data_IF_143568003830
#
_entry.id   IF_143568003830
#
_cell.length_a   1.000
_cell.length_b   1.000
_cell.length_c   1.000
_cell.angle_alpha   90.00
_cell.angle_beta   90.00
_cell.angle_gamma   90.00
#
_symmetry.space_group_name_H-M   'P 1'
#
loop_
_entity.id
_entity.type
_entity.pdbx_description
1 polymer ?
#
# COMPACT_ATOMS: atom_id res chain seq x y z
N UNK A 1 11.66 -12.40 -18.45
CA UNK A 1 12.01 -11.94 -17.03
C UNK A 1 11.63 -10.73 -17.14
N UNK A 2 11.06 -10.00 -15.80
CA UNK A 2 11.29 -8.41 -16.35
C UNK A 2 11.56 -8.13 -14.57
N UNK A 3 12.62 -7.29 -14.59
CA UNK A 3 13.07 -5.72 -13.64
C UNK A 3 12.89 -4.68 -13.81
N UNK A 4 11.72 -3.94 -13.42
CA UNK A 4 11.32 -2.61 -13.79
C UNK A 4 11.77 -1.72 -12.40
N UNK A 5 12.69 -0.98 -12.91
CA UNK A 5 13.30 -0.08 -12.05
C UNK A 5 12.83 1.78 -12.21
N UNK A 6 11.79 2.31 -11.23
CA UNK A 6 11.27 3.32 -11.35
C UNK A 6 10.88 3.77 -10.29
N UNK A 7 10.09 5.64 -10.23
CA UNK A 7 10.24 5.97 -9.27
C UNK A 7 8.55 4.83 -8.28
N UNK A 8 7.84 4.44 -8.91
CA UNK A 8 7.13 3.63 -8.23
C UNK A 8 7.80 2.49 -7.79
N UNK A 9 9.20 2.33 -7.59
CA UNK A 9 9.85 1.27 -6.81
C UNK A 9 10.73 0.31 -7.43
N UNK A 10 11.30 -1.08 -7.36
CA UNK A 10 12.13 -2.32 -7.94
C UNK A 10 11.64 -2.80 -7.92
N UNK A 11 10.60 -3.17 -9.02
CA UNK A 11 9.62 -4.51 -9.62
C UNK A 11 10.38 -5.31 -10.41
N UNK A 12 9.97 -6.56 -10.21
CA UNK A 12 10.32 -7.45 -11.30
C UNK A 12 9.49 -8.99 -11.06
N UNK A 13 10.14 -9.97 -11.76
CA UNK A 13 9.71 -11.46 -11.71
C UNK A 13 10.27 -12.04 -11.10
N UNK A 14 10.61 -13.14 -9.54
CA UNK A 14 10.60 -14.01 -9.36
C UNK A 14 11.50 -15.06 -10.31
N UNK A 15 12.61 -15.19 -9.93
CA UNK A 15 13.79 -16.11 -10.69
C UNK A 15 14.40 -15.99 -11.59
N UNK A 16 15.24 -16.70 -12.16
CA UNK A 16 16.53 -16.37 -13.34
C UNK A 16 17.42 -16.01 -13.08
N UNK A 17 18.10 -15.15 -13.90
CA UNK A 17 19.77 -14.77 -13.56
C UNK A 17 19.36 -12.85 -13.09
N UNK A 18 20.19 -13.02 -12.19
CA UNK A 18 20.85 -11.67 -11.67
C UNK A 18 20.30 -10.35 -13.02
N UNK A 19 19.46 -9.14 -12.58
CA UNK A 19 19.49 -8.30 -13.23
C UNK A 19 18.70 -8.24 -14.57
N UNK A 20 17.72 -9.32 -14.41
CA UNK A 20 16.87 -9.68 -15.20
C UNK A 20 15.37 -9.86 -14.97
N UNK A 21 15.56 -10.15 -13.66
CA UNK A 21 14.53 -10.05 -12.52
C UNK A 21 14.49 -9.51 -11.10
N UNK A 22 13.45 -9.92 -10.38
CA UNK A 22 13.90 -9.32 -8.63
C UNK A 22 14.50 -10.70 -7.68
N UNK A 23 15.78 -10.75 -8.19
CA UNK A 23 16.33 -12.34 -7.67
C UNK A 23 16.66 -11.44 -6.47
N UNK A 24 17.75 -13.02 -5.80
CA UNK A 24 17.85 -12.67 -4.44
C UNK A 24 19.13 -11.30 -4.16
N UNK A 25 20.26 -11.99 -5.08
CA UNK A 25 20.47 -10.17 -5.13
C UNK A 25 20.89 -9.66 -5.82
N UNK A 26 19.42 -9.27 -6.32
CA UNK A 26 19.11 -7.44 -6.72
C UNK A 26 18.71 -6.79 -5.49
N UNK A 27 17.89 -8.20 -4.70
CA UNK A 27 16.81 -7.27 -3.42
C UNK A 27 17.73 -7.05 -2.84
N UNK A 28 19.29 -7.68 -2.55
CA UNK A 28 20.51 -7.49 -1.66
C UNK A 28 20.85 -5.78 -1.74
N UNK A 29 21.00 -5.79 -3.61
CA UNK A 29 21.76 -4.42 -3.55
C UNK A 29 21.01 -3.34 -3.58
N UNK A 30 19.91 -3.46 -3.77
CA UNK A 30 18.77 -2.57 -3.58
C UNK A 30 18.36 -1.99 -2.52
N UNK A 31 18.30 -2.98 -1.99
CA UNK A 31 18.36 -2.84 -0.32
C UNK A 31 19.14 -1.96 0.04
N UNK A 32 20.73 -2.57 0.30
CA UNK A 32 21.83 -1.96 0.43
C UNK A 32 21.77 -0.70 0.05
N UNK A 33 21.72 -0.34 -0.91
CA UNK A 33 21.40 1.48 -1.47
C UNK A 33 20.29 2.31 -0.62
N UNK A 34 19.16 1.37 -0.73
CA UNK A 34 18.51 2.40 -0.52
C UNK A 34 18.73 2.26 1.81
N UNK A 35 19.02 1.51 1.95
CA UNK A 35 18.84 2.02 3.87
C UNK A 35 20.19 2.57 3.76
N UNK A 36 21.44 2.56 3.18
CA UNK A 36 22.37 3.60 3.46
C UNK A 36 21.92 5.21 2.45
N UNK A 37 21.35 4.89 1.82
CA UNK A 37 20.63 6.54 1.34
C UNK A 37 19.86 6.98 2.50
N UNK A 38 19.19 5.96 3.09
CA UNK A 38 17.85 6.71 4.18
C UNK A 38 18.86 7.25 5.30
N UNK A 39 20.05 6.26 5.74
CA UNK A 39 20.48 6.84 6.81
C UNK A 39 21.14 8.00 6.78
N UNK A 40 21.92 8.32 5.33
CA UNK A 40 22.86 9.12 5.04
C UNK A 40 21.75 10.76 5.26
N UNK A 41 20.26 10.18 4.66
CA UNK A 41 19.41 12.06 3.95
C UNK A 41 18.93 12.13 5.82
N UNK A 42 18.68 11.12 7.11
CA UNK A 42 18.18 11.85 7.88
C UNK A 42 19.10 11.07 9.36
N UNK A 43 20.26 10.63 8.86
CA UNK A 43 20.96 9.98 10.57
C UNK A 43 19.99 9.58 11.42
N UNK A 44 19.19 8.67 11.10
CA UNK A 44 18.20 8.00 11.73
C UNK A 44 18.69 6.39 11.45
N UNK A 45 19.16 5.36 12.25
CA UNK A 45 18.90 4.05 12.22
C UNK A 45 18.35 3.15 12.00
N UNK A 46 17.19 3.73 11.75
CA UNK A 46 15.82 2.29 11.86
C UNK A 46 15.29 2.83 10.63
N UNK A 47 15.03 1.49 10.00
CA UNK A 47 13.64 1.18 8.92
C UNK A 47 12.98 0.26 9.25
N UNK A 48 11.25 0.42 8.33
CA UNK A 48 9.70 -0.23 8.84
C UNK A 48 10.21 -0.93 7.94
N UNK A 49 9.44 -2.27 7.48
CA UNK A 49 9.35 -3.23 6.75
C UNK A 49 7.57 -3.70 6.82
N UNK A 50 6.97 -4.08 5.85
CA UNK A 50 6.12 -4.56 5.68
C UNK A 50 5.59 -5.63 4.25
N UNK A 51 5.09 -6.31 4.06
CA UNK A 51 4.73 -7.35 3.06
C UNK A 51 3.04 -7.34 2.61
N UNK A 52 2.82 -7.29 1.69
CA UNK A 52 1.70 -8.30 1.21
C UNK A 52 2.00 -9.81 1.50
N UNK A 53 0.91 -10.45 1.13
CA UNK A 53 0.27 -12.10 1.52
C UNK A 53 1.08 -12.75 -0.28
N UNK A 54 1.93 -12.18 -1.01
CA UNK A 54 2.22 -12.97 -2.34
C UNK A 54 3.41 -13.72 -1.57
N UNK A 55 3.82 -15.26 -2.43
CA UNK A 55 4.13 -16.52 -2.02
C UNK A 55 6.03 -15.84 -1.79
N UNK A 56 6.56 -15.37 -2.67
CA UNK A 56 7.86 -14.65 -2.91
C UNK A 56 7.67 -13.68 -1.77
N UNK A 57 6.65 -13.43 -0.58
CA UNK A 57 6.92 -12.64 0.37
C UNK A 57 7.92 -12.44 1.57
N UNK A 58 7.76 -13.99 2.07
CA UNK A 58 8.97 -14.48 3.35
C UNK A 58 10.27 -14.53 2.70
N UNK A 59 10.55 -14.97 1.55
CA UNK A 59 12.11 -14.47 0.98
C UNK A 59 12.52 -13.69 0.98
N UNK A 60 11.75 -12.76 0.49
CA UNK A 60 12.37 -11.15 0.09
C UNK A 60 12.07 -10.60 1.24
N UNK A 61 11.42 -10.54 2.81
CA UNK A 61 11.48 -10.07 3.56
C UNK A 61 12.95 -10.64 4.58
N UNK A 62 13.01 -11.97 4.28
CA UNK A 62 14.69 -12.12 5.20
C UNK A 62 15.41 -11.55 4.35
N UNK A 63 15.62 -11.77 3.19
CA UNK A 63 16.79 -10.75 2.62
C UNK A 63 16.57 -8.94 2.54
N UNK A 64 15.74 -8.38 2.98
CA UNK A 64 15.65 -7.67 3.14
C UNK A 64 15.97 -6.80 4.73
N UNK A 65 15.59 -8.23 5.55
CA UNK A 65 15.78 -7.43 6.47
C UNK A 65 17.24 -7.93 6.86
N UNK A 66 18.11 -9.71 6.53
CA UNK A 66 19.36 -9.24 6.76
C UNK A 66 20.01 -8.82 6.34
N UNK A 67 19.88 -7.68 5.30
CA UNK A 67 20.75 -6.84 4.76
C UNK A 67 20.57 -5.68 5.19
N UNK A 68 19.11 -5.37 5.47
CA UNK A 68 19.28 -4.07 6.80
C UNK A 68 19.86 -4.11 7.86
N UNK A 69 19.71 -5.21 8.72
CA UNK A 69 20.79 -5.71 10.18
C UNK A 69 22.60 -5.56 9.49
N UNK A 70 22.35 -6.09 8.31
CA UNK A 70 23.82 -5.95 8.33
C UNK A 70 24.75 -4.99 7.79
N UNK A 71 23.90 -4.01 7.15
CA UNK A 71 24.16 -2.47 7.22
C UNK A 71 24.01 -1.58 8.58
N UNK A 72 23.96 -2.25 9.54
CA UNK A 72 23.89 -2.13 10.89
C UNK A 72 22.51 -1.01 11.19
N UNK A 73 21.55 -1.26 10.46
CA UNK A 73 20.58 -0.29 10.36
C UNK A 73 19.22 -1.46 11.38
N UNK A 74 18.31 -0.73 12.56
CA UNK A 74 17.22 -1.72 13.26
C UNK A 74 16.47 -1.69 12.08
N UNK A 75 15.92 -2.62 12.43
CA UNK A 75 14.61 -3.05 11.32
C UNK A 75 12.93 -3.71 12.41
N UNK A 76 11.99 -2.81 11.85
CA UNK A 76 10.47 -2.60 12.77
C UNK A 76 10.02 -3.60 11.21
N UNK A 77 9.48 -4.69 11.70
CA UNK A 77 8.87 -5.42 10.50
C UNK A 77 7.66 -5.77 11.17
N UNK A 78 6.52 -5.40 10.39
CA UNK A 78 5.43 -5.61 10.49
C UNK A 78 4.59 -7.16 9.97
N UNK A 79 5.66 -7.86 9.32
CA UNK A 79 5.12 -8.87 8.62
C UNK A 79 3.75 -8.62 7.77
N UNK A 80 3.26 -9.59 7.39
CA UNK A 80 2.26 -9.14 6.52
C UNK A 80 1.27 -8.02 7.08
N UNK A 81 1.05 -7.05 6.25
CA UNK A 81 0.60 -5.69 6.36
C UNK A 81 0.08 -5.10 4.97
N UNK A 82 -0.38 -4.02 5.18
CA UNK A 82 -0.89 -3.59 3.87
C UNK A 82 0.13 -2.11 3.96
N UNK A 83 0.04 -1.50 2.32
CA UNK A 83 0.82 -0.32 2.11
C UNK A 83 0.65 0.59 2.88
N UNK A 84 -0.82 1.37 2.69
CA UNK A 84 -0.83 2.09 3.85
C UNK A 84 -0.51 1.81 5.57
N UNK A 85 -0.61 0.82 5.82
CA UNK A 85 -0.04 0.81 7.82
C UNK A 85 1.50 0.97 7.42
N UNK A 86 1.98 0.14 6.48
CA UNK A 86 4.23 1.14 6.59
C UNK A 86 3.80 2.38 6.40
N UNK A 87 3.38 3.09 5.16
CA UNK A 87 3.15 4.49 5.17
C UNK A 87 3.17 4.91 6.79
N UNK A 88 1.90 4.43 7.98
CA UNK A 88 1.65 5.54 8.54
C UNK A 88 2.52 5.15 10.22
N UNK A 89 3.38 3.65 9.55
CA UNK A 89 4.46 3.45 10.82
C UNK A 89 5.57 4.05 10.29
N UNK A 90 5.52 4.37 9.60
CA UNK A 90 7.53 5.00 9.30
C UNK A 90 7.48 5.88 9.89
N UNK A 91 6.45 7.16 10.18
CA UNK A 91 6.53 8.66 10.77
C UNK A 91 6.26 8.23 12.17
N UNK A 92 5.21 6.90 12.87
CA UNK A 92 5.40 7.06 14.30
C UNK A 92 6.26 6.10 15.25
N UNK A 93 7.49 5.55 13.95
CA UNK A 93 8.66 4.68 14.39
C UNK A 93 9.62 5.89 14.64
N UNK A 94 9.49 6.93 13.58
CA UNK A 94 10.45 7.98 13.68
C UNK A 94 11.23 7.23 13.02
N UNK A 95 11.52 6.53 11.82
CA UNK A 95 12.02 5.68 10.84
C UNK A 95 12.79 6.51 9.91
N UNK A 96 14.49 6.03 9.30
CA UNK A 96 14.74 7.13 8.00
C UNK A 96 13.41 6.80 7.06
N UNK A 97 12.91 5.78 7.05
CA UNK A 97 12.07 5.43 5.76
C UNK A 97 11.33 4.16 6.21
N UNK A 98 10.90 3.33 4.96
CA UNK A 98 10.31 1.93 4.93
C UNK A 98 10.37 1.49 3.49
N UNK A 99 10.23 0.20 3.59
CA UNK A 99 10.03 -0.59 2.57
C UNK A 99 8.78 -1.56 2.28
N UNK A 100 7.91 -1.38 1.31
CA UNK A 100 6.80 -2.43 1.37
C UNK A 100 7.15 -3.47 0.25
N UNK A 101 7.29 -4.74 0.71
CA UNK A 101 7.16 -5.68 -0.07
C UNK A 101 5.94 -6.21 -1.15
N UNK A 102 5.70 -5.77 -2.45
CA UNK A 102 5.01 -6.29 -2.73
C UNK A 102 4.67 -5.58 -4.37
N UNK A 103 4.00 -6.27 -5.15
CA UNK A 103 3.99 -5.48 -6.72
C UNK A 103 2.31 -5.17 -6.73
N UNK A 104 1.81 -4.62 -5.36
CA UNK A 104 0.44 -4.32 -5.90
C UNK A 104 -0.43 -5.25 -6.58
N UNK A 105 -1.10 -4.38 -7.93
CA UNK A 105 -1.85 -5.51 -8.71
C UNK A 105 -0.96 -6.58 -9.77
N UNK A 106 -0.11 -6.26 -9.90
CA UNK A 106 0.80 -7.04 -10.73
C UNK A 106 0.41 -8.97 -10.09
N UNK A 107 0.53 -9.73 -11.13
CA UNK A 107 0.55 -11.24 -10.73
C UNK A 107 1.24 -11.88 -9.95
N UNK A 108 1.11 -13.29 -9.72
CA UNK A 108 1.39 -13.78 -8.16
C UNK A 108 3.50 -13.81 -8.63
N UNK A 109 3.87 -14.02 -9.67
CA UNK A 109 5.21 -14.41 -9.85
C UNK A 109 5.99 -13.03 -9.54
N UNK A 110 5.27 -11.87 -9.39
CA UNK A 110 5.87 -10.28 -9.37
C UNK A 110 6.13 -10.17 -7.72
N UNK A 111 7.40 -9.66 -7.66
CA UNK A 111 7.08 -8.60 -6.21
C UNK A 111 7.86 -7.52 -6.24
N UNK A 112 8.16 -6.59 -5.66
CA UNK A 112 8.79 -5.75 -5.69
C UNK A 112 9.76 -5.12 -4.33
N UNK A 113 10.59 -3.90 -4.36
CA UNK A 113 10.70 -3.13 -3.37
C UNK A 113 10.06 -1.76 -3.17
N UNK A 114 8.98 -1.62 -2.63
CA UNK A 114 8.37 0.37 -2.45
C UNK A 114 9.02 0.69 -1.51
N UNK A 115 9.70 1.88 -1.73
CA UNK A 115 10.84 2.88 -1.32
C UNK A 115 10.39 3.85 -0.56
N UNK A 116 9.82 4.60 0.74
CA UNK A 116 9.41 5.08 1.03
C UNK A 116 10.20 5.99 1.99
N UNK A 117 10.15 7.15 2.08
CA UNK A 117 10.89 8.37 2.56
C UNK A 117 10.53 8.62 4.58
N UNK A 118 11.38 9.39 4.93
CA UNK A 118 10.82 9.03 6.63
C UNK A 118 9.62 10.44 7.21
N UNK A 119 9.21 10.43 5.97
CA UNK A 119 7.21 11.04 6.09
C UNK A 119 6.42 9.94 6.06
N UNK A 120 6.58 8.68 5.47
CA UNK A 120 6.21 7.90 4.94
C UNK A 120 5.16 7.81 3.38
N UNK A 121 6.25 8.44 2.53
CA UNK A 121 5.67 9.11 1.54
C UNK A 121 6.43 7.89 0.20
N UNK A 122 5.96 7.45 -0.91
CA UNK A 122 7.01 6.93 -1.33
C UNK A 122 8.27 8.05 -2.30
N UNK A 123 9.33 7.81 -2.29
CA UNK A 123 10.44 8.62 -2.54
C UNK A 123 10.39 8.97 -4.08
N UNK A 124 10.57 9.95 -4.12
CA UNK A 124 10.68 10.85 -5.40
C UNK A 124 11.64 10.74 -6.70
N UNK A 125 11.78 11.04 -7.71
CA UNK A 125 12.41 10.88 -8.74
C UNK A 125 14.02 10.49 -8.05
N UNK A 126 14.76 12.31 -8.17
CA UNK A 126 15.75 13.02 -7.50
C UNK A 126 16.29 11.75 -6.36
N UNK A 127 15.33 11.48 -5.54
CA UNK A 127 16.18 9.99 -4.18
C UNK A 127 15.93 9.02 -5.37
N UNK A 128 15.00 8.94 -5.93
CA UNK A 128 15.47 7.15 -6.55
C UNK A 128 16.39 7.28 -7.53
N UNK A 129 17.23 8.28 -8.10
CA UNK A 129 17.89 8.67 -8.89
C UNK A 129 19.37 8.26 -8.04
N UNK A 130 19.27 8.69 -6.44
CA UNK A 130 20.83 8.72 -5.87
C UNK A 130 20.64 7.21 -5.48
N UNK A 131 19.17 6.56 -4.93
CA UNK A 131 19.34 5.38 -4.55
C UNK A 131 19.89 3.99 -5.68
N UNK A 132 19.81 4.44 -7.04
CA UNK A 132 20.37 3.69 -8.24
C UNK A 132 21.56 3.88 -8.27
N UNK A 133 21.99 5.47 -8.56
CA UNK A 133 23.64 5.27 -8.21
C UNK A 133 24.45 4.47 -7.19
N UNK A 134 23.62 5.19 -5.93
CA UNK A 134 24.58 4.24 -4.88
C UNK A 134 24.43 2.48 -5.00
N UNK A 135 23.51 1.82 -5.29
CA UNK A 135 23.19 0.80 -5.66
C UNK A 135 24.19 0.62 -6.82
N UNK A 136 24.30 0.99 -8.29
CA UNK A 136 25.27 0.73 -9.34
C UNK A 136 26.74 0.81 -8.98
N UNK A 137 27.09 1.59 -8.02
CA UNK A 137 28.52 1.81 -7.51
C UNK A 137 28.90 1.18 -6.31
N UNK A 138 28.31 0.29 -5.72
CA UNK A 138 27.98 -0.31 -4.88
C UNK A 138 28.41 0.68 -3.30
N UNK A 139 28.18 1.66 -3.13
CA UNK A 139 29.01 2.75 -2.04
C UNK A 139 28.02 2.45 -1.09
N UNK A 140 28.29 1.49 -0.41
CA UNK A 140 27.46 0.92 0.89
C UNK A 140 28.72 0.13 1.70
N UNK A 141 28.50 0.17 3.16
CA UNK A 141 29.57 -0.35 3.77
C UNK A 141 28.48 -1.18 4.96
N UNK A 142 28.86 -2.67 4.86
CA UNK A 142 28.12 -2.87 6.38
C UNK A 142 29.52 -3.03 7.34
N UNK A 143 28.44 -3.19 8.47
CA UNK A 143 28.82 -3.39 9.67
C UNK A 143 29.65 -4.20 10.27
N UNK A 144 31.13 -3.98 11.31
CA UNK A 144 31.25 -5.10 11.90
C UNK A 144 30.28 -5.59 12.53
N UNK A 145 30.52 -6.95 13.19
CA UNK A 145 30.02 -7.62 14.31
C UNK A 145 28.92 -7.40 15.25
N UNK A 146 29.63 -6.23 15.71
CA UNK A 146 29.11 -5.78 17.02
C UNK A 146 29.03 -4.38 16.97
N UNK A 147 28.03 -3.63 15.66
CA UNK A 147 27.48 -2.94 15.13
C UNK A 147 26.32 -3.02 14.43
N UNK A 148 26.16 -4.73 13.94
CA UNK A 148 24.78 -5.04 13.80
C UNK A 148 23.46 -4.46 13.68
N UNK A 149 22.16 -4.53 13.25
CA UNK A 149 21.29 -3.80 13.38
C UNK A 149 20.68 -4.99 14.22
N UNK A 150 19.57 -4.47 14.93
CA UNK A 150 18.11 -5.50 15.54
C UNK A 150 16.93 -5.24 14.56
N UNK A 151 16.10 -6.48 15.27
CA UNK A 151 14.98 -6.74 14.14
C UNK A 151 14.24 -6.93 15.52
N UNK A 152 13.13 -6.27 15.32
CA UNK A 152 11.79 -6.29 16.19
C UNK A 152 10.63 -6.19 15.24
N UNK A 153 9.91 -7.64 15.53
CA UNK A 153 8.43 -7.45 14.54
C UNK A 153 7.46 -6.69 15.77
N UNK A 154 6.50 -6.42 14.81
CA UNK A 154 5.78 -5.74 15.80
C UNK A 154 4.74 -5.33 15.00
N UNK A 155 3.16 -6.11 15.46
CA UNK A 155 2.06 -6.88 14.52
C UNK A 155 0.74 -5.81 15.51
N UNK A 156 1.18 -4.61 16.34
CA UNK A 156 0.45 -4.09 16.63
C UNK A 156 -0.04 -2.93 16.14
N UNK A 157 0.42 -3.10 14.53
CA UNK A 157 0.28 -1.45 13.53
C UNK A 157 -0.99 -1.71 13.20
N UNK A 158 -1.60 -2.94 12.86
CA UNK A 158 -3.14 -3.36 12.63
C UNK A 158 -4.19 -2.22 13.61
N UNK A 159 -4.09 -2.48 14.34
CA UNK A 159 -5.04 -1.69 15.90
C UNK A 159 -4.33 -0.29 15.52
N UNK A 160 -3.51 -0.08 15.70
CA UNK A 160 -3.13 1.40 15.76
C UNK A 160 -3.75 2.23 14.39
N UNK A 161 -3.59 1.60 12.96
CA UNK A 161 -3.67 1.73 11.91
C UNK A 161 -5.31 2.27 11.65
N UNK A 162 -5.98 1.09 12.60
CA UNK A 162 -7.52 0.92 12.71
C UNK A 162 -8.61 2.02 13.64
N UNK A 163 -7.03 2.63 14.83
CA UNK A 163 -7.27 3.80 15.36
C UNK A 163 -7.36 4.71 14.83
N UNK A 164 -5.97 5.05 14.07
CA UNK A 164 -6.05 6.23 13.54
C UNK A 164 -7.08 6.51 12.14
N UNK A 165 -7.79 5.18 11.34
CA UNK A 165 -8.97 5.88 10.99
C UNK A 165 -9.79 6.57 12.09
N UNK A 166 -10.50 5.69 12.94
CA UNK A 166 -11.53 5.91 13.69
C UNK A 166 -11.48 7.44 14.30
N UNK A 167 -9.99 7.73 14.58
CA UNK A 167 -9.64 9.09 14.79
C UNK A 167 -9.81 10.51 13.83
N UNK A 168 -10.09 10.20 12.59
CA UNK A 168 -10.70 11.03 11.22
C UNK A 168 -11.97 12.07 11.80
N UNK A 169 -12.01 13.21 11.64
CA UNK A 169 -13.34 13.86 11.86
C UNK A 169 -14.03 13.59 11.27
N UNK A 170 -14.17 12.85 10.36
CA UNK A 170 -15.06 12.93 9.05
C UNK A 170 -15.71 11.63 9.48
N UNK A 171 -14.86 10.48 9.87
CA UNK A 171 -15.57 8.77 10.11
C UNK A 171 -16.41 9.14 11.06
N UNK A 172 -17.80 8.74 10.72
CA UNK A 172 -18.62 9.07 11.87
C UNK A 172 -19.38 7.29 11.87
N UNK A 173 -18.49 6.89 13.04
CA UNK A 173 -18.82 5.12 13.30
C UNK A 173 -20.10 5.06 13.89
N UNK A 174 -20.92 5.71 15.03
CA UNK A 174 -22.36 5.73 15.12
C UNK A 174 -23.51 6.20 13.82
N UNK A 175 -23.02 6.43 12.91
CA UNK A 175 -24.13 6.66 11.98
C UNK A 175 -23.90 5.17 10.85
N UNK A 176 -22.28 4.67 11.14
CA UNK A 176 -22.47 3.18 10.48
C UNK A 176 -22.98 2.20 10.93
N UNK A 177 -22.49 2.44 12.28
CA UNK A 177 -23.25 1.69 13.10
C UNK A 177 -25.12 1.70 13.06
N UNK A 178 -25.25 2.64 12.77
CA UNK A 178 -26.95 2.80 12.92
C UNK A 178 -27.41 2.88 11.74
N UNK A 179 -26.70 2.59 10.95
CA UNK A 179 -26.71 2.10 9.39
C UNK A 179 -27.11 0.74 9.24
N UNK A 180 -26.26 -0.18 9.83
CA UNK A 180 -26.48 -1.65 10.23
C UNK A 180 -26.16 -1.94 8.76
N UNK A 181 -25.30 -1.99 7.86
CA UNK A 181 -25.26 -2.00 6.33
C UNK A 181 -24.63 -3.87 6.54
N UNK A 182 -24.64 -4.31 5.48
CA UNK A 182 -24.26 -5.68 5.12
C UNK A 182 -23.34 -5.35 3.74
N UNK A 183 -22.43 -5.53 4.14
CA UNK A 183 -21.05 -5.38 3.69
C UNK A 183 -20.41 -6.83 3.11
N UNK A 184 -20.25 -6.79 1.52
CA UNK A 184 -19.21 -7.89 0.90
C UNK A 184 -18.16 -7.37 0.64
N UNK A 185 -16.99 -8.65 0.76
CA UNK A 185 -15.41 -7.95 0.60
C UNK A 185 -14.49 -8.96 -0.37
N UNK A 186 -13.91 -8.61 -1.16
CA UNK A 186 -13.18 -9.46 -1.74
C UNK A 186 -11.97 -8.72 -1.59
N UNK A 187 -11.14 -9.71 -0.91
CA UNK A 187 -9.69 -9.86 -0.37
C UNK A 187 -8.85 -9.86 -1.18
N UNK A 188 -8.63 -10.43 -1.98
CA UNK A 188 -8.07 -11.87 -3.08
C UNK A 188 -6.87 -12.65 -2.75
N UNK A 189 -7.48 -12.91 -1.47
CA UNK A 189 -6.24 -13.92 -0.91
C UNK A 189 -5.46 -13.40 -0.24
N UNK A 190 -4.97 -12.34 -0.25
CA UNK A 190 -3.68 -11.11 0.57
C UNK A 190 -4.58 -10.19 1.74
N UNK A 191 -3.52 -9.30 2.22
CA UNK A 191 -3.62 -8.76 3.64
C UNK A 191 -4.90 -8.03 4.08
N UNK A 192 -5.99 -7.53 2.94
CA UNK A 192 -6.99 -6.87 3.27
C UNK A 192 -7.69 -7.87 3.92
N UNK A 193 -7.52 -9.54 3.63
CA UNK A 193 -8.73 -10.24 4.36
C UNK A 193 -8.25 -10.59 6.00
N UNK A 194 -7.08 -9.76 6.68
CA UNK A 194 -6.77 -9.95 7.91
C UNK A 194 -6.80 -8.33 8.23
N UNK A 195 -7.14 -7.43 7.76
CA UNK A 195 -7.04 -6.02 7.98
C UNK A 195 -8.55 -5.36 8.01
N UNK A 196 -8.91 -6.08 6.39
CA UNK A 196 -10.67 -5.42 6.46
C UNK A 196 -11.55 -5.90 7.25
N UNK A 197 -11.67 -7.08 7.80
CA UNK A 197 -13.02 -7.53 8.71
C UNK A 197 -11.91 -6.85 10.04
N UNK A 198 -11.44 -6.85 10.51
CA UNK A 198 -10.98 -6.00 11.99
C UNK A 198 -11.60 -4.47 12.00
N UNK A 199 -11.22 -3.84 10.32
CA UNK A 199 -11.83 -2.21 10.47
C UNK A 199 -13.67 -1.95 10.63
N UNK A 200 -14.09 -3.00 9.79
CA UNK A 200 -15.67 -3.32 9.33
C UNK A 200 -16.26 -3.44 10.93
N UNK A 201 -15.58 -4.21 11.66
CA UNK A 201 -16.06 -4.60 12.94
C UNK A 201 -15.93 -3.41 13.67
N UNK A 202 -14.90 -2.62 13.84
CA UNK A 202 -14.29 -1.11 14.93
C UNK A 202 -15.20 -0.03 14.22
N UNK A 203 -15.79 -0.43 12.63
CA UNK A 203 -17.18 1.20 12.56
C UNK A 203 -18.32 0.25 12.77
N UNK A 204 -18.47 -0.59 13.55
CA UNK A 204 -20.02 -1.42 14.07
C UNK A 204 -20.14 -1.91 12.51
N UNK A 205 -20.08 -2.71 11.88
CA UNK A 205 -20.68 -3.39 10.78
C UNK A 205 -20.72 -4.76 11.61
N UNK A 206 -21.61 -5.02 11.54
CA UNK A 206 -21.95 -6.75 12.21
C UNK A 206 -22.15 -7.96 10.80
N UNK A 207 -22.38 -7.65 9.53
CA UNK A 207 -22.81 -8.65 8.48
C UNK A 207 -21.72 -8.22 7.41
N UNK A 208 -20.80 -9.09 7.27
CA UNK A 208 -19.59 -9.28 6.25
C UNK A 208 -20.02 -10.58 5.93
N UNK A 209 -19.85 -10.58 4.41
CA UNK A 209 -19.86 -11.81 3.56
C UNK A 209 -18.34 -11.70 2.91
N UNK A 210 -17.29 -12.46 3.15
CA UNK A 210 -16.26 -12.51 3.44
C UNK A 210 -15.88 -13.45 2.29
N UNK A 211 -14.86 -12.85 1.28
CA UNK A 211 -14.30 -13.86 -0.28
C UNK A 211 -13.11 -13.47 -0.15
N UNK A 212 -12.30 -14.81 -0.41
CA UNK A 212 -11.05 -14.65 -0.51
C UNK A 212 -9.66 -14.19 1.28
N UNK A 213 -10.30 -14.16 1.86
CA UNK A 213 -9.60 -13.20 3.29
C UNK A 213 -8.62 -14.19 3.61
N UNK A 214 -7.89 -15.39 3.17
CA UNK A 214 -7.13 -15.91 3.41
C UNK A 214 -5.51 -16.11 2.88
N UNK A 215 -4.58 -14.72 3.67
CA UNK A 215 -3.52 -13.99 3.02
C UNK A 215 -2.44 -15.28 2.99
N UNK A 216 -2.59 -16.48 1.80
CA UNK A 216 -1.44 -16.96 1.01
C UNK A 216 -1.06 -17.32 0.00
N UNK A 217 -1.34 -15.23 -0.86
CA UNK A 217 -0.66 -15.61 -1.95
C UNK A 217 -1.15 -16.23 -3.45
N UNK A 218 -2.10 -17.16 -3.01
CA UNK A 218 -2.62 -17.83 -4.17
C UNK A 218 -3.91 -17.01 -4.47
N UNK A 219 -3.65 -15.96 -5.14
CA UNK A 219 -4.93 -15.46 -5.93
C UNK A 219 -5.62 -16.18 -6.59
N UNK A 220 -7.27 -15.89 -6.55
CA UNK A 220 -7.73 -16.40 -6.71
C UNK A 220 -8.37 -15.86 -8.23
N UNK A 221 -8.27 -14.67 -8.72
CA UNK A 221 -8.78 -13.99 -9.87
C UNK A 221 -7.34 -13.32 -10.67
N UNK A 222 -6.94 -12.64 -11.26
CA UNK A 222 -6.36 -11.53 -11.87
C UNK A 222 -6.22 -10.31 -10.40
N UNK A 223 -5.25 -9.97 -9.54
CA UNK A 223 -5.28 -9.06 -8.68
C UNK A 223 -5.92 -7.79 -8.67
N UNK A 224 -5.84 -7.43 -10.01
CA UNK A 224 -6.14 -5.84 -10.73
C UNK A 224 -7.73 -5.86 -10.30
N UNK A 225 -8.27 -5.11 -9.69
CA UNK A 225 -9.91 -4.54 -9.25
C UNK A 225 -10.52 -4.38 -10.53
N UNK A 226 -10.38 -4.60 -11.78
CA UNK A 226 -11.38 -4.49 -12.60
C UNK A 226 -12.35 -5.21 -13.23
N UNK A 227 -13.62 -4.66 -13.83
CA UNK A 227 -14.96 -4.72 -13.50
C UNK A 227 -14.76 -6.77 -14.19
N UNK A 228 -14.10 -7.28 -15.14
CA UNK A 228 -14.13 -8.51 -15.57
C UNK A 228 -13.38 -9.76 -15.06
N UNK A 229 -12.62 -9.10 -13.59
CA UNK A 229 -11.93 -9.80 -12.32
C UNK A 229 -12.69 -9.63 -11.01
N UNK A 230 -14.05 -9.07 -11.04
CA UNK A 230 -14.88 -8.79 -10.03
C UNK A 230 -16.52 -9.49 -9.74
N UNK A 231 -16.77 -10.09 -10.58
CA UNK A 231 -18.03 -11.05 -11.49
C UNK A 231 -18.37 -11.69 -10.33
N UNK A 232 -17.65 -12.31 -9.09
CA UNK A 232 -17.93 -13.12 -8.07
C UNK A 232 -18.39 -12.36 -6.94
N UNK A 233 -17.88 -11.39 -6.65
CA UNK A 233 -18.54 -10.74 -5.53
C UNK A 233 -19.60 -9.92 -6.35
N UNK A 234 -19.62 -9.48 -7.44
CA UNK A 234 -21.03 -8.54 -7.30
C UNK A 234 -22.32 -9.97 -7.93
N UNK A 235 -21.73 -11.10 -8.00
CA UNK A 235 -22.63 -12.51 -7.59
C UNK A 235 -23.14 -12.24 -6.33
N UNK A 236 -22.33 -12.25 -5.37
CA UNK A 236 -22.46 -12.33 -4.10
C UNK A 236 -23.32 -11.06 -3.27
N UNK A 237 -23.12 -9.85 -3.74
CA UNK A 237 -23.46 -8.65 -3.63
C UNK A 237 -25.33 -9.19 -4.07
N UNK A 238 -25.63 -9.61 -5.07
CA UNK A 238 -26.86 -9.87 -5.22
C UNK A 238 -27.67 -10.64 -4.77
N UNK A 239 -26.92 -11.51 -4.22
CA UNK A 239 -27.35 -13.29 -3.77
C UNK A 239 -27.86 -12.68 -2.48
N UNK A 240 -26.78 -12.11 -1.13
CA UNK A 240 -26.88 -11.79 -0.08
C UNK A 240 -27.72 -10.32 0.11
N UNK A 241 -27.92 -9.73 -0.91
CA UNK A 241 -28.46 -7.70 -1.33
C UNK A 241 -28.17 -7.57 0.08
N UNK A 242 -26.65 -7.33 -0.61
CA UNK A 242 -25.44 -6.42 0.32
C UNK A 242 -25.63 -4.75 -0.07
N UNK A 243 -25.77 -4.00 0.76
CA UNK A 243 -25.44 -2.67 0.43
C UNK A 243 -24.15 -2.17 -0.22
N UNK A 244 -23.17 -2.82 -0.15
CA UNK A 244 -22.12 -2.45 -0.64
C UNK A 244 -21.38 -3.60 -0.91
N UNK A 245 -20.44 -4.04 -2.06
CA UNK A 245 -19.22 -4.17 -2.26
C UNK A 245 -17.84 -3.75 -2.24
N UNK A 246 -16.97 -4.33 -1.45
CA UNK A 246 -15.69 -3.69 -1.13
C UNK A 246 -14.38 -4.58 -1.74
N UNK A 247 -13.71 -4.16 -2.47
CA UNK A 247 -12.59 -5.22 -3.30
C UNK A 247 -11.42 -4.15 -3.11
N UNK A 248 -10.25 -5.07 -2.51
CA UNK A 248 -8.84 -4.51 -2.60
C UNK A 248 -7.78 -5.34 -3.23
N UNK A 249 -7.31 -4.40 -3.95
CA UNK A 249 -5.62 -5.22 -4.52
C UNK A 249 -4.59 -5.85 -3.02
N UNK A 250 -3.92 -6.53 -3.48
CA UNK A 250 -3.44 -7.63 -2.90
C UNK A 250 -2.79 -6.67 -1.61
N UNK A 251 -1.91 -5.53 -1.92
CA UNK A 251 -1.19 -4.67 -0.80
C UNK A 251 -2.12 -3.32 -0.17
N UNK A 252 -4.01 -3.23 -0.70
CA UNK A 252 -4.54 -2.74 0.01
C UNK A 252 -4.37 -1.09 -0.21
N UNK A 253 -3.59 -0.51 -1.68
CA UNK A 253 -3.47 0.85 -1.84
C UNK A 253 -4.70 1.05 -2.37
N UNK A 254 -5.42 0.10 -3.15
CA UNK A 254 -6.30 0.61 -4.08
C UNK A 254 -7.48 -0.12 -3.49
N UNK A 255 -9.38 0.45 -3.93
CA UNK A 255 -10.20 0.32 -3.56
C UNK A 255 -11.47 0.40 -4.77
N UNK A 256 -12.32 -0.41 -4.83
CA UNK A 256 -12.58 -0.60 -5.84
C UNK A 256 -14.65 -0.88 -5.36
N UNK A 257 -15.62 -0.11 -5.66
CA UNK A 257 -16.77 -0.65 -4.75
C UNK A 257 -17.58 -1.73 -5.91
N UNK A 258 -18.99 -1.94 -5.35
CA UNK A 258 -19.48 -2.69 -5.87
C UNK A 258 -21.20 -2.15 -5.82
N UNK A 259 -21.98 -1.64 -6.41
CA UNK A 259 -23.37 -1.35 -6.15
C UNK A 259 -24.08 -2.31 -5.61
N UNK A 260 -25.17 -2.21 -4.60
CA UNK A 260 -26.40 -3.31 -4.35
C UNK A 260 -27.00 -3.92 -5.54
N UNK A 261 -26.95 -3.05 -6.96
CA UNK A 261 -27.80 -4.23 -8.24
C UNK A 261 -26.28 -4.78 -8.65
N UNK A 262 -25.03 -5.08 -8.04
CA UNK A 262 -24.25 -6.06 -8.17
C UNK A 262 -23.46 -5.42 -9.56
N UNK A 263 -23.62 -4.09 -9.91
CA UNK A 263 -22.55 -3.03 -11.30
C UNK A 263 -21.61 -2.58 -10.41
N UNK A 264 -20.43 -2.24 -11.14
CA UNK A 264 -19.17 -1.79 -10.76
C UNK A 264 -19.63 -0.22 -10.33
N UNK A 265 -19.12 0.04 -9.14
CA UNK A 265 -19.07 1.66 -8.57
C UNK A 265 -17.17 2.44 -9.48
N UNK A 266 -17.59 2.94 -10.55
CA UNK A 266 -16.94 3.10 -11.41
C UNK A 266 -15.16 3.84 -10.81
N UNK A 267 -14.33 3.27 -10.29
CA UNK A 267 -13.22 3.58 -9.86
C UNK A 267 -12.83 5.06 -10.28
N UNK A 268 -12.77 6.00 -11.20
CA UNK A 268 -12.83 7.31 -11.32
C UNK A 268 -13.75 8.16 -10.66
N UNK A 269 -15.20 7.49 -9.94
CA UNK A 269 -16.01 8.01 -8.91
C UNK A 269 -15.82 7.67 -8.06
N UNK A 270 -15.54 6.95 -7.25
CA UNK A 270 -15.11 6.86 -5.86
C UNK A 270 -13.69 7.61 -5.37
N UNK A 271 -13.38 8.53 -5.52
CA UNK A 271 -12.03 9.22 -5.77
C UNK A 271 -13.46 10.59 -5.33
N UNK A 272 -13.78 10.94 -6.21
CA UNK A 272 -14.90 12.29 -6.28
C UNK A 272 -16.38 11.93 -5.67
N UNK A 273 -16.91 10.69 -5.03
CA UNK A 273 -17.66 10.35 -4.00
C UNK A 273 -17.16 11.17 -2.99
N UNK A 274 -15.67 10.54 -2.35
CA UNK A 274 -15.52 11.09 -0.98
C UNK A 274 -14.95 12.20 -1.26
N UNK A 275 -13.74 13.00 -2.36
CA UNK A 275 -14.01 14.34 -2.56
C UNK A 275 -15.11 15.69 -2.12
N UNK A 276 -16.52 14.85 -2.88
CA UNK A 276 -17.35 15.99 -2.55
C UNK A 276 -18.34 15.47 -1.09
N UNK A 277 -17.81 14.45 -0.38
CA UNK A 277 -18.38 14.66 0.70
C UNK A 277 -17.21 15.31 1.64
N UNK A 278 -16.10 15.11 1.24
CA UNK A 278 -15.46 15.79 2.54
C UNK A 278 -15.33 17.41 2.25
N UNK A 279 -15.19 17.65 1.18
CA UNK A 279 -15.34 19.18 0.53
C UNK A 279 -16.65 19.70 1.06
N UNK A 280 -17.89 19.11 0.89
CA UNK A 280 -19.16 19.68 1.88
C UNK A 280 -18.54 19.87 3.31
N UNK A 281 -17.80 19.10 4.15
CA UNK A 281 -17.77 19.31 5.80
C UNK A 281 -16.32 20.44 6.03
N UNK A 282 -15.46 20.08 5.06
CA UNK A 282 -14.03 20.65 5.64
C UNK A 282 -13.55 21.01 3.77
N UNK A 283 -13.66 22.71 4.16
CA UNK A 283 -12.85 23.23 2.98
C UNK A 283 -11.59 23.08 2.56
N UNK A 284 -11.25 23.02 0.90
CA UNK A 284 -9.88 22.37 0.65
C UNK A 284 -9.63 21.87 -0.51
N UNK A 285 -8.39 22.20 -0.96
CA UNK A 285 -8.36 22.06 -2.48
C UNK A 285 -7.92 20.55 -2.76
N UNK A 286 -8.11 20.24 -4.31
CA UNK A 286 -8.02 18.83 -4.65
C UNK A 286 -7.14 18.78 -5.81
N UNK A 287 -6.35 17.32 -5.87
CA UNK A 287 -5.73 16.94 -6.87
C UNK A 287 -5.90 15.50 -7.48
N UNK A 288 -5.78 15.64 -8.73
CA UNK A 288 -5.36 14.19 -9.24
C UNK A 288 -4.87 14.54 -10.62
N UNK A 289 -4.41 13.04 -10.87
CA UNK A 289 -3.30 12.93 -12.34
C UNK A 289 -4.43 12.87 -13.62
N UNK A 290 -3.44 13.38 -14.65
CA UNK A 290 -4.25 13.88 -15.78
C UNK A 290 -5.11 12.64 -16.20
N UNK A 291 -4.95 11.18 -15.91
CA UNK A 291 -5.75 9.78 -16.14
C UNK A 291 -7.09 10.35 -15.66
N UNK A 292 -7.64 10.88 -14.39
CA UNK A 292 -9.44 10.73 -13.85
C UNK A 292 -9.45 11.99 -14.43
N UNK A 293 -11.17 11.13 -13.80
CA UNK A 293 -12.47 11.99 -14.35
C UNK A 293 -12.48 13.59 -14.38
N UNK A 294 -12.40 14.58 -15.14
CA UNK A 294 -12.81 15.78 -14.64
C UNK A 294 -14.37 16.08 -13.42
N UNK A 295 -14.79 14.99 -13.26
CA UNK A 295 -15.69 15.24 -12.26
C UNK A 295 -15.08 15.54 -10.57
N UNK A 296 -13.97 15.63 -10.78
CA UNK A 296 -13.14 15.69 -9.09
C UNK A 296 -12.97 17.25 -9.49
N UNK A 297 -12.69 18.13 -10.28
CA UNK A 297 -12.99 19.22 -10.80
C UNK A 297 -13.95 19.87 -10.40
N UNK A 298 -15.24 19.68 -11.10
CA UNK A 298 -16.18 20.01 -11.10
C UNK A 298 -17.06 20.09 -9.43
N UNK A 299 -16.85 18.98 -8.98
CA UNK A 299 -17.08 19.05 -7.27
C UNK A 299 -16.20 20.02 -6.44
N UNK A 300 -15.11 19.84 -7.09
CA UNK A 300 -13.86 20.93 -6.09
C UNK A 300 -14.18 22.66 -6.20
N UNK A 301 -14.50 23.04 -7.78
CA UNK A 301 -15.08 24.07 -7.74
C UNK A 301 -16.40 24.51 -7.31
N UNK A 302 -17.06 23.58 -7.64
CA UNK A 302 -18.60 24.13 -7.01
C UNK A 302 -18.18 24.25 -5.36
N UNK A 303 -17.68 23.62 -4.60
CA UNK A 303 -17.26 23.58 -3.52
C UNK A 303 -16.51 25.02 -3.09
N UNK A 304 -16.22 26.20 -4.30
CA UNK A 304 -15.57 27.19 -4.32
C UNK A 304 -14.01 27.36 -3.43
N UNK A 305 -13.01 25.87 -4.11
CA UNK A 305 -12.02 25.47 -3.33
C UNK A 305 -11.29 24.61 -5.46
N UNK A 306 -9.92 25.07 -5.27
CA UNK A 306 -9.46 25.09 -6.12
C UNK A 306 -8.80 23.36 -6.58
N UNK A 307 -8.84 22.88 -7.75
CA UNK A 307 -8.28 21.68 -8.27
C UNK A 307 -6.72 22.64 -8.79
N UNK A 308 -6.27 21.31 -9.07
CA UNK A 308 -4.47 21.01 -9.96
C UNK A 308 -4.82 19.54 -10.24
N UNK A 309 -3.91 19.54 -11.15
CA UNK A 309 -4.12 18.76 -11.92
C UNK A 309 -2.75 17.76 -11.97
N UNK A 310 -1.79 16.63 -11.96
CA UNK A 310 -0.30 16.16 -11.61
C UNK A 310 -0.40 15.19 -13.14
N UNK A 311 1.02 14.88 -13.44
CA UNK A 311 1.33 13.93 -14.04
C UNK A 311 0.91 12.51 -13.42
N UNK A 312 0.86 11.20 -14.34
CA UNK A 312 0.97 10.50 -13.45
C UNK A 312 1.63 9.23 -12.61
N UNK A 313 0.98 8.91 -11.51
CA UNK A 313 2.20 8.79 -10.46
C UNK A 313 1.67 9.85 -9.30
N UNK A 314 1.86 8.69 -7.98
CA UNK A 314 1.02 8.83 -6.65
C UNK A 314 2.25 9.92 -6.12
N UNK A 315 3.16 9.98 -6.34
CA UNK A 315 4.35 10.90 -5.95
C UNK A 315 4.41 11.92 -6.64
N UNK A 316 3.84 12.71 -7.95
CA UNK A 316 3.53 13.86 -8.51
C UNK A 316 2.20 14.38 -7.77
N UNK A 317 0.90 13.44 -7.53
CA UNK A 317 -0.11 14.00 -6.76
C UNK A 317 0.17 14.86 -5.62
N UNK A 318 1.11 13.59 -4.98
CA UNK A 318 1.70 14.56 -3.52
C UNK A 318 2.56 15.43 -3.24
N UNK A 319 3.02 15.69 -4.54
CA UNK A 319 4.06 17.18 -4.60
C UNK A 319 3.36 18.18 -5.19
N UNK A 320 1.80 18.20 -5.67
CA UNK A 320 1.51 19.29 -5.85
C UNK A 320 0.52 20.23 -5.27
#
# INVERSE_FOLDING_TARGET
MTLIKSISGIRGTIGGVSGEGLTPLDIVKFTSAYGSWAVKKTGINKIVIGRDARISGSMVNNLVTGTLQGLGIDVIDLGLSTTPTVEIAVPLEKAAGGIILTASHNPKQWNALKLLNEKGEFINDADGKEVLDIAEKSDFIYADVDSLGTVTYNDSYLQKHIDVILNLPLVDKEAIKTANFKIAIDCVNSTGGIFIPPLLKALGVETVYELYTEPNGHFPHNPEPLPENLTEIAGVVKEKQADLGIVTDPDVDRLCFVNEDGSMFGEEYTLVAVADYVLKNTKGNTVSNLSSTRALRDVTEQAGSTYNAAAVGEVNVVTK
#
